data_IF_494341568766
#
_entry.id   IF_494341568766
#
_cell.length_a   1.000
_cell.length_b   1.000
_cell.length_c   1.000
_cell.angle_alpha   90.00
_cell.angle_beta   90.00
_cell.angle_gamma   90.00
#
_symmetry.space_group_name_H-M   'P 1'
#
loop_
_entity.id
_entity.type
_entity.pdbx_description
1 polymer ?
#
# COMPACT_ATOMS: atom_id res chain seq x y z
N UNK A 1 25.47 -31.48 -15.21
CA UNK A 1 23.90 -31.22 -15.97
C UNK A 1 22.99 -31.71 -15.14
N UNK A 2 22.70 -33.41 -15.89
CA UNK A 2 21.65 -34.52 -15.31
C UNK A 2 21.29 -34.50 -13.80
N UNK A 3 21.86 -33.93 -12.75
CA UNK A 3 21.70 -33.98 -11.50
C UNK A 3 21.00 -32.85 -10.97
N UNK A 4 21.17 -31.90 -11.65
CA UNK A 4 20.15 -30.75 -11.91
C UNK A 4 18.86 -30.31 -11.58
N UNK A 5 18.34 -31.25 -12.82
CA UNK A 5 17.76 -31.10 -13.41
C UNK A 5 16.38 -31.06 -12.42
N UNK A 6 16.47 -32.20 -11.54
CA UNK A 6 14.92 -31.83 -10.39
C UNK A 6 15.19 -30.29 -9.81
N UNK A 7 15.89 -30.10 -9.11
CA UNK A 7 15.81 -28.58 -8.67
C UNK A 7 15.87 -27.37 -9.51
N UNK A 8 16.02 -27.47 -10.79
CA UNK A 8 15.42 -26.72 -11.97
C UNK A 8 13.55 -26.91 -11.88
N UNK A 9 13.73 -27.81 -12.22
CA UNK A 9 11.68 -28.23 -12.16
C UNK A 9 11.39 -27.30 -11.03
N UNK A 10 12.15 -28.17 -10.02
CA UNK A 10 11.18 -27.32 -8.58
C UNK A 10 11.40 -25.68 -8.87
N UNK A 11 12.38 -25.08 -8.94
CA UNK A 11 12.23 -23.62 -9.19
C UNK A 11 11.04 -22.94 -10.28
N UNK A 12 11.32 -24.33 -11.55
CA UNK A 12 10.23 -23.61 -12.43
C UNK A 12 8.58 -23.35 -11.90
N UNK A 13 8.50 -24.60 -11.15
CA UNK A 13 7.19 -25.02 -10.28
C UNK A 13 6.98 -23.46 -9.57
N UNK A 14 8.02 -23.65 -8.20
CA UNK A 14 7.46 -22.50 -7.78
C UNK A 14 7.65 -21.40 -7.71
N UNK A 15 8.27 -20.57 -9.36
CA UNK A 15 7.99 -19.64 -9.68
C UNK A 15 6.46 -19.37 -10.25
N UNK A 16 5.98 -20.90 -11.22
CA UNK A 16 4.73 -20.57 -11.82
C UNK A 16 3.38 -20.45 -10.51
N UNK A 17 3.88 -21.00 -9.60
CA UNK A 17 2.71 -20.82 -8.58
C UNK A 17 2.72 -19.38 -7.77
N UNK A 18 4.11 -18.69 -7.49
CA UNK A 18 4.04 -17.66 -6.95
C UNK A 18 3.78 -16.92 -8.25
N UNK A 19 4.01 -16.54 -9.61
CA UNK A 19 3.24 -16.15 -10.51
C UNK A 19 1.76 -16.09 -10.77
N UNK A 20 0.96 -17.20 -10.48
CA UNK A 20 -0.32 -17.67 -10.09
C UNK A 20 -1.61 -16.66 -9.22
N UNK A 21 -0.49 -17.33 -7.92
CA UNK A 21 -1.04 -16.61 -6.77
C UNK A 21 -0.50 -15.44 -6.81
N UNK A 22 -0.05 -14.40 -7.08
CA UNK A 22 0.63 -12.75 -7.49
C UNK A 22 -0.55 -12.40 -8.53
N UNK A 23 -0.27 -12.96 -9.26
CA UNK A 23 -1.53 -12.63 -10.31
C UNK A 23 -2.89 -13.02 -10.32
N UNK A 24 -3.58 -13.82 -9.17
CA UNK A 24 -4.95 -13.48 -8.64
C UNK A 24 -5.22 -12.30 -7.35
N UNK A 25 -3.86 -12.12 -6.72
CA UNK A 25 -3.82 -10.97 -5.50
C UNK A 25 -3.63 -9.52 -6.29
N UNK A 26 -4.23 -9.75 -7.61
CA UNK A 26 -3.79 -8.40 -9.01
C UNK A 26 -2.83 -7.78 -8.56
N UNK A 27 -1.34 -7.91 -7.95
CA UNK A 27 -0.13 -7.69 -7.33
C UNK A 27 1.10 -7.51 -8.55
N UNK A 28 0.46 -8.10 -9.40
CA UNK A 28 1.54 -8.53 -10.43
C UNK A 28 1.00 -6.89 -11.47
N UNK A 29 1.63 -6.35 -11.81
CA UNK A 29 1.59 -5.16 -12.81
C UNK A 29 1.45 -5.86 -14.68
N UNK A 30 0.37 -6.25 -15.05
CA UNK A 30 0.89 -6.84 -16.24
C UNK A 30 1.44 -5.94 -17.50
N UNK A 31 2.01 -6.56 -18.50
CA UNK A 31 3.15 -5.86 -19.46
C UNK A 31 2.55 -4.97 -20.21
N UNK A 32 0.85 -4.77 -19.42
CA UNK A 32 -0.08 -3.42 -20.52
C UNK A 32 0.64 -2.36 -19.66
N UNK A 33 0.35 -2.17 -18.30
CA UNK A 33 1.12 -1.22 -17.54
C UNK A 33 2.54 -0.92 -17.66
N UNK A 34 3.96 -0.95 -18.40
CA UNK A 34 5.24 -1.07 -18.43
C UNK A 34 5.84 -1.62 -19.60
N UNK A 35 5.64 -0.69 -20.50
CA UNK A 35 7.16 -1.31 -21.66
C UNK A 35 7.83 -2.46 -21.16
N UNK A 36 8.56 -3.46 -21.83
CA UNK A 36 9.07 -4.36 -21.33
C UNK A 36 10.87 -3.52 -22.06
N UNK A 37 10.92 -2.71 -22.24
CA UNK A 37 11.86 -1.70 -22.79
C UNK A 37 12.25 -0.65 -21.34
N UNK A 38 10.88 -0.03 -20.74
CA UNK A 38 11.07 0.42 -19.84
C UNK A 38 11.80 -0.45 -18.12
N UNK A 39 11.50 -1.71 -18.21
CA UNK A 39 11.65 -2.57 -17.33
C UNK A 39 12.69 -3.45 -17.91
N UNK A 40 13.66 -3.30 -18.98
CA UNK A 40 15.02 -3.89 -19.03
C UNK A 40 15.81 -2.37 -18.77
N UNK A 41 15.58 -1.33 -19.14
CA UNK A 41 15.93 0.05 -18.96
C UNK A 41 16.20 0.08 -17.37
N UNK A 42 15.27 0.41 -16.25
CA UNK A 42 15.66 -0.16 -15.21
C UNK A 42 16.09 -0.63 -14.25
N UNK A 43 16.50 -2.32 -14.99
CA UNK A 43 16.68 -3.55 -14.56
C UNK A 43 18.17 -3.10 -14.38
N UNK A 44 18.65 -2.60 -15.13
CA UNK A 44 20.40 -2.01 -15.97
C UNK A 44 20.46 -0.83 -14.62
N UNK A 45 19.76 0.04 -14.32
CA UNK A 45 20.25 1.07 -13.67
C UNK A 45 19.87 0.37 -12.24
N UNK A 46 19.14 0.22 -12.12
CA UNK A 46 19.00 -0.69 -10.93
C UNK A 46 19.93 -1.81 -10.14
N UNK A 47 20.50 -2.31 -10.81
CA UNK A 47 21.86 -2.78 -10.73
C UNK A 47 23.27 -2.14 -10.51
N UNK A 48 23.41 -0.68 -11.48
CA UNK A 48 24.55 -0.09 -11.07
C UNK A 48 23.87 0.75 -10.00
N UNK A 49 22.72 1.21 -9.20
CA UNK A 49 22.87 2.07 -8.23
C UNK A 49 22.80 1.12 -6.88
N UNK A 50 22.46 -0.83 -6.86
CA UNK A 50 22.75 -1.18 -6.07
C UNK A 50 24.16 -2.53 -5.76
N UNK A 51 24.65 -1.35 -6.94
CA UNK A 51 26.11 -1.62 -6.73
C UNK A 51 27.10 -0.69 -5.61
N UNK A 52 26.38 0.75 -6.17
CA UNK A 52 26.60 2.24 -5.01
C UNK A 52 26.29 1.91 -3.51
N UNK A 53 24.86 1.72 -3.41
CA UNK A 53 24.31 1.54 -2.64
C UNK A 53 24.51 0.42 -1.34
N UNK A 54 25.23 -0.51 -2.28
CA UNK A 54 26.40 -1.45 -1.00
C UNK A 54 27.24 -0.47 -0.18
N UNK A 55 28.01 0.36 -0.82
CA UNK A 55 29.36 0.99 -0.42
C UNK A 55 28.67 2.12 0.11
N UNK A 56 27.68 3.09 -0.16
CA UNK A 56 27.70 4.26 -0.02
C UNK A 56 25.86 4.20 0.21
N UNK A 57 25.25 3.38 0.85
CA UNK A 57 24.02 3.12 1.63
C UNK A 57 23.35 4.40 2.48
N UNK A 58 23.49 5.60 1.52
CA UNK A 58 22.43 6.98 1.74
C UNK A 58 20.99 6.98 0.85
N UNK A 59 20.46 7.93 1.29
CA UNK A 59 18.94 8.35 0.90
C UNK A 59 18.39 7.08 0.13
N UNK A 60 18.23 6.40 1.58
CA UNK A 60 17.03 5.08 1.37
C UNK A 60 15.81 5.35 1.56
N UNK A 61 14.83 5.14 0.73
CA UNK A 61 13.28 5.70 0.28
C UNK A 61 12.43 4.32 0.58
N UNK A 62 11.44 4.08 0.91
CA UNK A 62 10.48 3.65 1.47
C UNK A 62 10.02 2.99 -0.27
N UNK A 63 10.10 3.85 -0.58
CA UNK A 63 9.44 3.59 -2.15
C UNK A 63 9.88 4.49 -3.07
N UNK A 64 9.99 3.96 -4.58
CA UNK A 64 10.72 4.56 -5.49
C UNK A 64 10.11 4.91 -6.89
N UNK A 65 9.06 5.60 -6.82
CA UNK A 65 8.55 5.58 -7.69
C UNK A 65 8.97 5.55 -9.17
N UNK A 66 8.35 5.08 -10.66
CA UNK A 66 8.82 4.73 -12.18
C UNK A 66 9.19 6.51 -12.21
N UNK A 67 10.12 6.83 -12.85
CA UNK A 67 10.60 8.46 -13.17
C UNK A 67 11.12 8.09 -14.70
N UNK A 68 11.25 8.57 -15.71
CA UNK A 68 12.17 8.65 -16.42
C UNK A 68 13.16 8.63 -16.00
N UNK A 69 13.89 7.39 -16.71
CA UNK A 69 15.52 7.00 -16.97
C UNK A 69 16.25 8.10 -17.68
N UNK A 70 17.33 8.78 -17.39
CA UNK A 70 17.94 9.44 -18.55
C UNK A 70 18.80 8.43 -19.11
N UNK A 71 18.97 8.06 -20.67
CA UNK A 71 19.57 7.67 -21.42
C UNK A 71 21.40 7.18 -21.18
N UNK A 72 21.61 8.44 -20.59
CA UNK A 72 23.41 8.29 -19.99
C UNK A 72 23.35 7.77 -19.19
N UNK A 73 22.16 7.46 -18.11
CA UNK A 73 22.31 6.84 -17.03
C UNK A 73 22.14 4.71 -17.75
N UNK A 74 21.17 4.66 -18.44
CA UNK A 74 20.95 3.72 -18.99
C UNK A 74 22.77 3.18 -19.71
N UNK A 75 22.96 4.17 -20.54
CA UNK A 75 24.41 3.69 -21.18
C UNK A 75 25.50 3.52 -20.28
N UNK A 76 25.89 4.10 -19.23
CA UNK A 76 26.95 3.79 -17.93
C UNK A 76 26.40 2.86 -17.06
N UNK A 77 25.29 2.10 -16.74
CA UNK A 77 24.95 1.02 -16.07
C UNK A 77 25.50 0.16 -17.45
N UNK A 78 25.10 -0.26 -18.55
CA UNK A 78 25.48 -1.05 -19.46
C UNK A 78 26.66 -1.25 -19.52
N UNK A 79 27.94 -0.27 -19.63
CA UNK A 79 28.97 -0.67 -19.85
C UNK A 79 29.93 -1.09 -18.49
N UNK A 80 29.20 -0.31 -17.30
CA UNK A 80 29.91 -0.55 -15.86
C UNK A 80 29.81 -2.36 -16.02
N UNK A 81 28.04 -2.46 -15.86
CA UNK A 81 27.76 -4.37 -15.99
C UNK A 81 28.46 -5.05 -16.51
N UNK A 82 28.81 -4.64 -18.25
CA UNK A 82 29.44 -5.40 -19.29
C UNK A 82 31.01 -5.44 -18.49
N UNK A 83 31.97 -4.70 -17.77
CA UNK A 83 32.82 -4.08 -17.59
C UNK A 83 33.83 -5.40 -16.64
N UNK A 84 32.68 -5.13 -15.12
CA UNK A 84 32.55 -5.77 -14.39
C UNK A 84 32.04 -7.69 -14.43
N UNK A 85 31.29 -7.61 -15.49
CA UNK A 85 31.61 -8.96 -15.67
C UNK A 85 32.51 -9.68 -16.66
N UNK A 86 32.93 -8.61 -17.66
CA UNK A 86 34.17 -8.93 -18.37
C UNK A 86 35.06 -9.77 -17.34
N UNK A 87 35.59 -8.85 -16.39
CA UNK A 87 36.32 -8.72 -15.33
C UNK A 87 36.44 -9.92 -14.47
N UNK A 88 35.31 -10.13 -13.90
CA UNK A 88 34.89 -11.44 -13.13
C UNK A 88 35.02 -12.89 -14.03
N UNK A 89 34.63 -12.74 -15.34
CA UNK A 89 34.70 -13.63 -15.97
C UNK A 89 36.58 -13.80 -16.45
N UNK A 90 37.38 -13.21 -16.46
CA UNK A 90 38.50 -13.15 -17.21
C UNK A 90 39.51 -13.77 -15.56
N UNK A 91 38.76 -13.41 -14.28
CA UNK A 91 39.48 -13.66 -13.26
C UNK A 91 39.05 -15.43 -12.70
N UNK A 92 37.86 -15.82 -13.48
CA UNK A 92 37.56 -16.87 -13.30
C UNK A 92 38.52 -18.11 -12.72
N UNK A 93 39.76 -18.40 -13.36
CA UNK A 93 40.56 -19.08 -13.09
C UNK A 93 41.45 -18.87 -12.13
N UNK A 94 41.82 -17.74 -11.77
CA UNK A 94 42.78 -17.14 -10.58
C UNK A 94 42.04 -16.79 -9.38
N UNK A 95 41.19 -16.40 -9.11
CA UNK A 95 40.30 -15.65 -8.33
C UNK A 95 38.32 -15.73 -8.65
N UNK A 96 38.38 -17.39 -8.45
CA UNK A 96 36.70 -18.01 -8.86
C UNK A 96 35.82 -16.99 -7.69
N UNK A 97 36.17 -16.76 -6.17
CA UNK A 97 34.84 -15.92 -5.46
C UNK A 97 34.14 -14.72 -6.30
N UNK A 98 35.78 -14.31 -7.00
CA UNK A 98 34.48 -13.14 -7.99
C UNK A 98 33.60 -13.45 -8.62
N UNK A 99 33.80 -14.15 -9.71
CA UNK A 99 32.62 -14.71 -10.11
C UNK A 99 31.60 -15.66 -9.32
N UNK A 100 31.94 -16.11 -9.00
CA UNK A 100 30.39 -16.72 -8.02
C UNK A 100 29.46 -15.57 -7.28
N UNK A 101 30.44 -14.79 -6.26
CA UNK A 101 29.96 -13.16 -5.66
C UNK A 101 28.98 -12.99 -6.91
N UNK A 102 29.70 -12.59 -8.37
CA UNK A 102 29.13 -11.76 -9.19
C UNK A 102 27.80 -12.03 -9.65
N UNK A 103 27.32 -13.75 -9.99
CA UNK A 103 26.58 -14.34 -10.83
C UNK A 103 25.43 -14.64 -9.25
N UNK A 104 25.92 -14.61 -8.23
CA UNK A 104 25.11 -14.41 -6.78
C UNK A 104 24.09 -13.35 -7.04
N UNK A 105 25.01 -11.98 -7.15
CA UNK A 105 24.63 -10.90 -7.14
C UNK A 105 23.53 -10.68 -8.29
N UNK A 106 23.97 -10.77 -9.39
CA UNK A 106 22.98 -10.64 -10.57
C UNK A 106 22.19 -11.61 -10.53
N UNK A 107 21.92 -13.11 -10.45
CA UNK A 107 20.76 -13.80 -10.31
C UNK A 107 19.88 -13.61 -9.07
N UNK A 108 20.11 -13.48 -7.93
CA UNK A 108 19.56 -12.99 -6.92
C UNK A 108 18.69 -12.09 -6.74
N UNK A 109 18.93 -10.61 -7.78
CA UNK A 109 18.28 -9.20 -7.49
C UNK A 109 17.37 -9.37 -8.59
N UNK A 110 17.19 -10.55 -9.24
CA UNK A 110 16.31 -10.54 -10.73
C UNK A 110 14.89 -10.25 -10.36
N UNK A 111 14.30 -10.76 -8.81
CA UNK A 111 13.46 -10.65 -8.15
C UNK A 111 12.45 -9.61 -7.73
N UNK A 112 13.92 -8.07 -7.15
CA UNK A 112 13.77 -7.30 -7.14
C UNK A 112 13.91 -5.66 -7.55
N UNK A 113 14.35 -6.19 -9.06
CA UNK A 113 14.66 -5.42 -9.75
C UNK A 113 13.58 -4.69 -10.88
N UNK A 114 12.15 -5.11 -10.87
CA UNK A 114 11.28 -5.16 -11.24
C UNK A 114 11.23 -5.35 -12.74
N UNK A 115 11.98 -6.48 -13.49
CA UNK A 115 11.92 -6.83 -14.28
C UNK A 115 10.49 -8.00 -14.44
N UNK A 116 10.71 -8.63 -13.19
CA UNK A 116 8.87 -9.35 -12.75
C UNK A 116 8.19 -8.47 -11.51
N UNK A 117 7.57 -7.32 -12.13
CA UNK A 117 6.96 -6.61 -11.65
C UNK A 117 5.98 -6.96 -10.66
N UNK A 118 6.07 -6.68 -9.14
CA UNK A 118 5.24 -6.94 -8.16
C UNK A 118 4.98 -5.67 -7.13
N UNK A 119 4.39 -4.80 -7.44
CA UNK A 119 3.66 -3.65 -7.27
C UNK A 119 4.38 -2.70 -8.23
N UNK A 120 4.39 -1.16 -7.98
CA UNK A 120 4.28 -0.20 -8.32
C UNK A 120 6.00 0.83 -7.99
N UNK A 121 6.48 0.01 -7.63
CA UNK A 121 8.30 0.33 -7.32
C UNK A 121 9.29 0.12 -8.64
N UNK A 122 10.42 0.73 -8.56
CA UNK A 122 11.70 0.33 -9.22
C UNK A 122 12.45 -0.22 -9.01
N UNK A 123 12.41 -0.11 -6.94
CA UNK A 123 13.62 -0.77 -7.10
C UNK A 123 12.98 -1.14 -5.28
N UNK A 124 13.37 -1.77 -4.45
CA UNK A 124 12.85 -1.97 -3.29
C UNK A 124 13.79 -2.98 -2.11
N UNK A 125 14.82 -1.93 -1.79
CA UNK A 125 15.79 -2.08 -0.48
C UNK A 125 15.82 -3.16 0.30
N UNK A 126 14.53 -3.28 0.94
CA UNK A 126 14.19 -4.39 1.44
C UNK A 126 14.58 -5.96 0.98
N UNK A 127 14.77 -6.16 0.10
CA UNK A 127 14.78 -7.26 -0.78
C UNK A 127 16.68 -7.06 -0.83
N UNK A 128 17.23 -6.23 -0.66
CA UNK A 128 18.71 -6.04 -1.12
C UNK A 128 19.65 -7.30 -0.25
N UNK A 129 19.33 -7.54 0.91
CA UNK A 129 20.02 -8.36 2.33
C UNK A 129 20.62 -9.37 1.24
N UNK A 130 19.69 -10.13 0.76
CA UNK A 130 19.97 -11.90 -0.15
C UNK A 130 21.01 -11.48 -1.57
N UNK A 131 20.86 -10.12 -2.36
CA UNK A 131 21.67 -10.20 -3.48
C UNK A 131 23.28 -9.47 -2.83
N UNK A 132 23.03 -9.17 -1.78
CA UNK A 132 24.24 -7.79 -1.02
C UNK A 132 25.67 -8.95 -1.02
N UNK A 133 24.93 -10.49 -0.36
CA UNK A 133 26.24 -11.47 -0.36
C UNK A 133 26.43 -11.84 -1.27
N UNK A 134 26.06 -11.48 -2.11
CA UNK A 134 27.20 -11.72 -3.44
C UNK A 134 28.27 -10.64 -3.81
N UNK A 135 27.69 -9.53 -2.99
CA UNK A 135 29.05 -8.49 -3.18
C UNK A 135 29.87 -8.56 -2.28
N UNK A 136 28.96 -9.14 -0.87
CA UNK A 136 30.00 -9.63 -0.14
C UNK A 136 31.33 -10.37 -0.12
N UNK A 137 30.74 -11.49 -0.54
CA UNK A 137 31.60 -12.65 -1.19
C UNK A 137 32.96 -12.13 -2.54
N UNK A 138 33.36 -11.26 -2.93
CA UNK A 138 34.50 -10.86 -3.42
C UNK A 138 35.27 -9.68 -2.87
N UNK A 139 34.11 -9.31 -2.17
CA UNK A 139 35.01 -8.20 -0.71
C UNK A 139 35.85 -8.83 0.27
N UNK A 140 35.51 -9.76 1.35
CA UNK A 140 35.92 -10.33 2.00
C UNK A 140 36.96 -11.26 1.51
N UNK A 141 36.69 -12.33 0.83
CA UNK A 141 37.57 -12.79 0.22
C UNK A 141 38.62 -12.05 -0.61
N UNK A 142 38.61 -10.99 -1.13
CA UNK A 142 39.98 -10.22 -1.87
C UNK A 142 40.39 -9.45 -0.98
N UNK A 143 39.36 -8.99 0.01
CA UNK A 143 40.19 -8.52 1.21
C UNK A 143 41.08 -9.18 1.91
N UNK A 144 40.80 -10.85 2.14
CA UNK A 144 41.93 -11.48 2.93
C UNK A 144 43.04 -11.75 2.14
N UNK A 145 42.88 -11.82 0.92
CA UNK A 145 44.00 -12.27 -0.39
C UNK A 145 45.14 -10.89 -0.16
N UNK A 146 44.64 -9.67 -0.01
CA UNK A 146 45.43 -8.33 0.45
C UNK A 146 45.89 -8.99 1.55
N UNK A 147 44.87 -9.29 3.05
CA UNK A 147 46.02 -9.09 3.78
C UNK A 147 47.00 -10.04 4.08
N UNK A 148 47.00 -11.26 3.41
CA UNK A 148 48.07 -11.78 3.66
C UNK A 148 49.43 -11.78 2.88
N UNK A 149 49.54 -10.44 1.72
CA UNK A 149 50.13 -9.52 1.20
C UNK A 149 50.99 -8.56 2.31
N UNK A 150 50.08 -8.00 3.61
CA UNK A 150 50.06 -6.92 4.15
C UNK A 150 50.36 -7.31 5.84
N UNK A 151 51.72 -7.45 6.11
CA UNK A 151 51.72 -7.28 7.52
C UNK A 151 51.29 -6.59 8.67
N UNK A 152 50.00 -5.97 8.87
CA UNK A 152 49.27 -5.30 9.81
C UNK A 152 49.64 -5.41 11.82
N UNK A 153 50.30 -4.78 12.11
CA UNK A 153 49.81 -5.34 13.40
C UNK A 153 48.92 -5.72 13.62
N UNK A 154 48.99 -6.84 14.68
CA UNK A 154 47.34 -7.55 15.03
C UNK A 154 46.47 -6.22 15.85
N UNK A 155 47.07 -5.37 16.75
CA UNK A 155 46.43 -4.04 17.16
C UNK A 155 46.11 -2.81 16.41
N UNK A 156 46.46 -2.42 15.26
CA UNK A 156 46.10 -1.74 14.27
C UNK A 156 45.83 -2.23 13.28
N UNK A 157 45.36 -3.87 12.94
CA UNK A 157 43.92 -4.09 12.81
C UNK A 157 42.97 -4.39 13.73
N UNK A 158 42.82 -4.60 14.35
CA UNK A 158 41.93 -4.46 15.55
C UNK A 158 41.28 -2.90 15.93
N UNK A 159 42.17 -1.79 15.29
CA UNK A 159 41.50 -0.33 15.78
C UNK A 159 41.10 0.25 14.39
N UNK A 160 41.02 -0.43 13.25
CA UNK A 160 40.65 -0.55 12.39
C UNK A 160 39.80 -1.13 11.91
N UNK A 161 39.29 -1.94 12.45
CA UNK A 161 38.17 -2.92 12.80
C UNK A 161 37.14 -2.09 13.26
N UNK A 162 37.53 -1.65 14.62
CA UNK A 162 36.75 -1.22 15.53
C UNK A 162 36.36 0.07 14.97
N UNK A 163 36.90 0.98 14.57
CA UNK A 163 36.75 2.43 13.61
C UNK A 163 35.42 2.09 13.20
N UNK A 164 35.96 1.38 11.80
CA UNK A 164 34.45 0.67 11.11
C UNK A 164 33.38 0.47 11.46
N UNK A 165 34.01 -0.55 12.98
CA UNK A 165 32.16 -1.13 13.50
C UNK A 165 31.46 -0.09 13.63
N UNK A 166 32.33 0.62 14.88
CA UNK A 166 31.73 1.92 15.40
C UNK A 166 31.56 2.79 14.62
N UNK A 167 31.73 3.78 13.10
CA UNK A 167 31.00 4.53 11.96
C UNK A 167 29.83 3.07 11.17
N UNK A 168 29.76 2.38 11.10
CA UNK A 168 28.43 1.59 10.59
C UNK A 168 27.49 1.61 11.74
N UNK A 169 27.75 1.29 12.97
CA UNK A 169 27.04 0.97 14.24
C UNK A 169 26.18 2.41 14.57
N UNK A 170 26.69 3.68 14.00
CA UNK A 170 26.21 5.15 14.30
C UNK A 170 25.69 5.37 12.86
N UNK A 171 26.03 4.71 11.88
CA UNK A 171 25.31 4.96 10.73
C UNK A 171 23.99 4.20 10.49
N UNK A 172 24.08 3.08 11.04
CA UNK A 172 23.01 2.55 10.88
C UNK A 172 21.82 2.91 11.72
N UNK A 173 22.11 3.12 13.13
CA UNK A 173 21.08 3.95 14.28
C UNK A 173 20.78 4.96 13.70
N UNK A 174 21.42 6.63 12.99
CA UNK A 174 20.74 7.26 12.45
C UNK A 174 20.12 6.95 11.31
N UNK A 175 19.96 5.86 10.78
CA UNK A 175 19.30 5.29 9.71
C UNK A 175 17.87 4.87 10.09
N UNK A 176 17.76 3.78 10.96
CA UNK A 176 16.77 3.30 11.63
C UNK A 176 15.97 4.32 12.84
N UNK A 177 16.58 5.68 13.16
CA UNK A 177 15.61 6.79 13.13
C UNK A 177 14.73 7.33 12.44
N UNK A 178 14.47 7.18 11.17
CA UNK A 178 13.81 7.54 10.03
C UNK A 178 12.87 6.70 10.05
N UNK A 179 12.87 5.56 10.56
CA UNK A 179 11.57 4.92 10.72
C UNK A 179 10.59 4.74 12.09
N UNK A 180 11.11 6.00 12.93
CA UNK A 180 10.52 5.96 14.12
C UNK A 180 8.99 6.31 14.08
N UNK A 181 8.55 6.70 13.04
CA UNK A 181 7.38 6.96 12.76
C UNK A 181 6.88 7.58 11.52
N UNK A 182 5.37 7.71 10.85
CA UNK A 182 5.30 7.64 9.72
C UNK A 182 5.46 8.97 9.10
N UNK A 183 5.57 9.68 9.78
CA UNK A 183 5.50 11.53 9.59
C UNK A 183 7.37 11.34 8.86
N UNK A 184 8.45 10.96 9.80
CA UNK A 184 10.16 10.83 9.62
C UNK A 184 10.28 10.11 8.61
N UNK A 185 9.44 9.18 8.27
CA UNK A 185 9.73 8.32 7.21
C UNK A 185 9.41 8.83 6.03
N UNK A 186 8.38 9.18 5.78
CA UNK A 186 7.28 9.86 4.67
C UNK A 186 8.01 11.39 3.60
N UNK A 187 8.22 11.92 5.01
CA UNK A 187 9.28 13.45 5.00
C UNK A 187 10.62 12.82 4.10
N UNK A 188 11.13 12.32 4.79
CA UNK A 188 12.70 11.61 4.45
C UNK A 188 12.33 10.96 2.72
N UNK A 189 11.15 10.23 2.34
CA UNK A 189 11.19 9.90 1.13
C UNK A 189 11.10 10.45 -0.16
N UNK A 190 10.23 11.84 0.88
CA UNK A 190 9.80 12.85 -0.17
C UNK A 190 11.09 13.98 -0.64
N UNK A 191 11.93 13.70 0.40
CA UNK A 191 13.24 14.53 0.16
C UNK A 191 14.30 13.93 -0.42
N UNK A 192 14.40 12.76 -0.74
CA UNK A 192 15.45 11.89 -1.25
C UNK A 192 14.84 11.16 -2.50
N UNK A 193 13.14 11.23 -3.43
CA UNK A 193 13.24 11.00 -4.36
C UNK A 193 12.10 11.81 -4.99
N UNK A 194 12.27 11.49 -6.20
CA UNK A 194 11.77 12.49 -6.99
C UNK A 194 10.07 12.70 -6.48
N UNK A 195 9.34 13.49 -7.73
CA UNK A 195 8.07 13.79 -7.51
C UNK A 195 7.21 12.06 -6.74
N UNK A 196 6.90 12.06 -5.95
CA UNK A 196 6.29 10.71 -4.98
C UNK A 196 4.63 11.19 -4.61
N UNK A 197 3.78 10.63 -5.88
CA UNK A 197 2.23 10.75 -5.70
C UNK A 197 2.04 9.93 -4.81
N UNK A 198 2.22 8.26 -4.21
CA UNK A 198 2.55 7.40 -3.47
C UNK A 198 2.43 7.96 -1.94
N UNK A 199 3.77 8.41 -2.09
CA UNK A 199 4.13 9.39 -0.31
C UNK A 199 3.41 10.42 0.13
N UNK A 200 3.16 11.29 -1.19
CA UNK A 200 2.89 12.64 -1.05
C UNK A 200 0.76 11.99 -0.29
N UNK A 201 0.22 11.32 -0.76
CA UNK A 201 -0.93 10.51 -0.73
C UNK A 201 -0.87 10.03 0.96
N UNK A 202 0.35 8.83 0.99
CA UNK A 202 0.17 8.29 2.51
C UNK A 202 0.42 9.72 3.35
N UNK A 203 1.20 10.20 3.19
CA UNK A 203 1.57 11.07 4.05
C UNK A 203 0.13 12.06 4.39
N UNK A 204 -0.19 12.21 3.53
CA UNK A 204 -1.60 12.91 3.36
C UNK A 204 -2.36 12.36 4.73
N UNK A 205 -2.63 11.08 4.38
CA UNK A 205 -3.48 10.11 5.41
C UNK A 205 -3.20 10.01 6.85
N UNK A 206 -1.94 10.08 7.11
CA UNK A 206 -1.31 10.25 8.19
C UNK A 206 -1.21 11.54 8.98
N UNK A 207 -1.53 12.46 8.61
CA UNK A 207 -1.71 13.68 8.47
C UNK A 207 -3.83 13.70 9.09
N UNK A 208 -4.65 13.01 8.62
CA UNK A 208 -5.57 13.40 8.59
C UNK A 208 -5.83 12.62 9.64
N UNK A 209 -5.74 11.40 9.67
CA UNK A 209 -5.84 10.34 10.73
C UNK A 209 -5.63 10.98 12.16
N UNK A 210 -4.50 12.09 12.07
CA UNK A 210 -4.11 12.74 12.84
C UNK A 210 -4.52 13.84 13.43
N UNK A 211 -5.59 14.54 12.90
CA UNK A 211 -7.00 15.45 13.25
C UNK A 211 -5.86 16.44 11.91
N UNK A 212 -4.93 16.51 11.47
CA UNK A 212 -4.00 17.64 11.01
C UNK A 212 -4.83 17.99 9.39
N UNK A 213 -6.34 18.59 9.09
CA UNK A 213 -6.65 18.63 7.83
C UNK A 213 -5.87 19.28 6.91
N UNK A 214 -5.09 20.88 7.25
CA UNK A 214 -4.92 21.53 6.62
C UNK A 214 -3.72 20.79 5.79
N UNK A 215 -2.66 20.60 6.51
CA UNK A 215 -1.84 19.65 5.92
C UNK A 215 -2.15 18.50 5.44
N UNK A 216 -2.98 17.70 5.58
CA UNK A 216 -3.38 16.68 4.84
C UNK A 216 -3.51 17.04 3.09
N UNK A 217 -4.93 18.43 2.98
CA UNK A 217 -5.10 19.07 2.01
C UNK A 217 -3.77 19.58 1.26
N UNK A 218 -3.10 20.03 1.68
CA UNK A 218 -1.47 20.52 0.74
C UNK A 218 -1.14 19.21 0.44
N UNK A 219 -0.74 18.11 1.26
CA UNK A 219 0.07 17.09 1.04
C UNK A 219 -1.48 16.12 -0.36
N UNK A 220 -2.50 15.99 -0.50
CA UNK A 220 -3.33 15.94 -1.26
C UNK A 220 -3.34 16.45 -2.27
N UNK A 221 -3.18 17.85 -2.37
CA UNK A 221 -3.21 18.56 -3.38
C UNK A 221 -1.81 18.42 -4.33
N UNK A 222 -0.47 18.30 -3.75
CA UNK A 222 0.65 17.98 -4.14
C UNK A 222 0.72 16.85 -5.15
N UNK A 223 -0.59 15.19 -4.48
CA UNK A 223 -0.56 14.48 -5.47
C UNK A 223 -1.30 14.84 -6.35
N UNK A 224 -2.58 15.26 -6.67
CA UNK A 224 -2.85 15.62 -7.53
C UNK A 224 -2.76 16.62 -8.75
N UNK A 225 -1.55 17.17 -8.39
CA UNK A 225 -0.74 17.81 -9.06
C UNK A 225 0.28 16.71 -10.10
N UNK A 226 0.32 15.53 -9.31
CA UNK A 226 1.31 14.63 -10.00
C UNK A 226 0.00 13.73 -11.05
N UNK A 227 -0.81 13.82 -10.33
CA UNK A 227 -1.94 12.54 -10.67
C UNK A 227 -3.30 13.60 -10.69
N UNK A 228 -3.70 14.17 -11.72
CA UNK A 228 -5.51 15.04 -11.23
C UNK A 228 -5.98 14.37 -11.43
N UNK A 229 -6.40 12.98 -11.85
CA UNK A 229 -7.28 11.54 -11.99
C UNK A 229 -7.07 10.92 -10.71
N UNK A 230 -5.96 11.03 -10.04
CA UNK A 230 -5.43 10.52 -8.84
C UNK A 230 -7.22 9.64 -7.75
N UNK A 231 -7.62 8.80 -8.25
CA UNK A 231 -9.20 8.45 -7.80
C UNK A 231 -8.53 8.15 -6.10
N UNK A 232 -7.73 8.01 -5.23
CA UNK A 232 -7.52 8.07 -3.79
C UNK A 232 -7.25 9.04 -3.26
N UNK A 233 -6.90 10.13 -4.34
CA UNK A 233 -5.87 11.04 -3.56
C UNK A 233 -7.81 12.26 -3.46
N UNK A 234 -8.40 12.02 -4.78
CA UNK A 234 -9.46 12.60 -5.20
C UNK A 234 -10.69 12.47 -3.83
N UNK A 235 -10.54 11.31 -3.45
CA UNK A 235 -11.88 11.33 -2.74
C UNK A 235 -11.22 11.37 -0.91
N UNK A 236 -9.83 11.21 -0.85
CA UNK A 236 -9.11 11.88 0.42
C UNK A 236 -9.59 13.40 0.47
N UNK A 237 -8.85 13.67 -0.38
CA UNK A 237 -9.00 15.56 -0.27
C UNK A 237 -10.50 15.95 0.15
N UNK A 238 -11.89 14.80 -1.22
CA UNK A 238 -13.32 15.27 -0.87
C UNK A 238 -13.59 15.02 0.87
N UNK A 239 -13.29 14.04 1.85
CA UNK A 239 -12.91 13.58 2.66
C UNK A 239 -12.26 14.90 3.77
N UNK A 240 -11.13 15.00 3.70
CA UNK A 240 -10.41 15.99 3.76
C UNK A 240 -11.24 17.34 3.85
N UNK A 241 -11.84 17.88 3.50
CA UNK A 241 -12.83 19.12 2.92
C UNK A 241 -13.92 19.05 3.47
N UNK A 242 -14.14 17.66 3.42
CA UNK A 242 -15.66 17.53 4.94
C UNK A 242 -15.67 17.64 6.01
N UNK A 243 -14.32 17.15 6.62
CA UNK A 243 -13.95 17.32 7.66
C UNK A 243 -13.37 19.08 8.20
N UNK A 244 -12.91 19.99 7.11
CA UNK A 244 -12.91 20.89 6.95
C UNK A 244 -14.28 21.98 7.15
N UNK A 245 -15.48 21.36 7.42
CA UNK A 245 -16.72 21.79 6.71
C UNK A 245 -16.76 22.48 5.70
N UNK A 246 -16.19 22.33 4.60
CA UNK A 246 -16.00 23.04 3.29
C UNK A 246 -16.85 21.62 2.57
N UNK A 247 -17.73 21.90 2.53
CA UNK A 247 -18.86 20.93 1.92
C UNK A 247 -19.29 20.90 0.81
N UNK A 248 -19.58 21.82 0.04
CA UNK A 248 -19.64 22.10 -1.10
C UNK A 248 -18.21 21.63 -2.60
N UNK A 249 -17.05 21.89 -1.50
CA UNK A 249 -15.68 21.49 -2.39
C UNK A 249 -15.47 20.05 -2.00
N UNK A 250 -15.95 19.39 -1.20
CA UNK A 250 -15.63 18.03 -0.99
C UNK A 250 -16.58 17.47 -2.40
N UNK A 251 -18.03 17.86 -2.37
CA UNK A 251 -18.83 17.09 -3.40
C UNK A 251 -18.19 17.41 -4.93
N UNK A 252 -17.22 18.52 -5.28
CA UNK A 252 -16.66 18.63 -6.48
C UNK A 252 -15.72 17.81 -6.52
N UNK A 253 -14.82 17.12 -5.54
CA UNK A 253 -13.66 16.33 -5.55
C UNK A 253 -14.37 14.70 -5.21
N UNK A 254 -15.41 14.30 -4.70
CA UNK A 254 -16.24 13.10 -4.93
C UNK A 254 -16.71 12.76 -6.67
N UNK A 255 -17.62 14.24 -6.94
CA UNK A 255 -17.72 13.90 -8.38
C UNK A 255 -16.10 13.51 -9.19
N UNK A 256 -15.45 14.53 -8.83
CA UNK A 256 -14.08 13.73 -9.32
C UNK A 256 -13.63 12.73 -9.96
N UNK A 257 -13.70 12.19 -8.34
CA UNK A 257 -13.43 10.84 -8.29
C UNK A 257 -14.37 10.12 -9.06
N UNK A 258 -15.50 9.76 -8.87
CA UNK A 258 -16.63 9.21 -9.52
C UNK A 258 -16.16 9.30 -11.55
N UNK A 259 -16.02 10.39 -11.74
CA UNK A 259 -15.35 10.63 -12.86
C UNK A 259 -13.97 10.40 -13.70
N UNK A 260 -12.93 9.76 -12.48
CA UNK A 260 -12.13 9.33 -12.78
C UNK A 260 -12.29 7.28 -12.88
N UNK A 261 -13.16 6.98 -11.76
CA UNK A 261 -13.18 5.98 -11.41
C UNK A 261 -15.18 5.58 -11.23
N UNK A 262 -15.66 5.55 -12.57
CA UNK A 262 -17.23 5.63 -12.20
C UNK A 262 -17.84 4.08 -11.47
N UNK A 263 -16.97 3.27 -11.19
CA UNK A 263 -17.45 1.91 -10.93
C UNK A 263 -17.07 1.47 -9.24
N UNK A 264 -16.30 2.60 -8.99
CA UNK A 264 -15.83 2.52 -7.15
C UNK A 264 -17.07 3.08 -7.01
N UNK A 265 -17.37 1.93 -5.91
CA UNK A 265 -18.40 2.20 -4.84
C UNK A 265 -18.07 3.21 -3.94
N UNK A 266 -17.16 3.62 -3.34
CA UNK A 266 -16.66 4.42 -2.06
C UNK A 266 -16.89 5.81 -2.16
N UNK A 267 -16.36 6.23 -3.58
CA UNK A 267 -16.79 8.04 -4.18
C UNK A 267 -18.27 8.46 -4.33
N UNK A 268 -19.52 7.39 -4.38
CA UNK A 268 -20.59 7.55 -4.38
C UNK A 268 -20.91 7.25 -2.93
N UNK A 269 -20.70 6.58 -1.63
CA UNK A 269 -21.11 6.51 -0.41
C UNK A 269 -20.40 7.87 -0.21
N UNK A 270 -19.43 8.43 -0.20
CA UNK A 270 -18.59 9.41 0.45
C UNK A 270 -19.39 11.21 -0.35
N UNK A 271 -19.99 10.81 -1.65
CA UNK A 271 -20.31 11.37 -2.29
C UNK A 271 -22.10 11.92 -1.42
N UNK A 272 -22.73 10.35 -1.03
CA UNK A 272 -23.97 10.58 -0.91
C UNK A 272 -24.34 11.05 1.03
N UNK A 273 -22.93 10.75 1.40
CA UNK A 273 -22.83 11.63 2.83
C UNK A 273 -22.99 13.22 2.90
N UNK A 274 -21.57 13.70 1.70
CA UNK A 274 -21.91 15.04 1.55
C UNK A 274 -23.13 15.38 1.01
N UNK A 275 -23.93 15.25 0.10
CA UNK A 275 -25.24 15.35 -0.09
C UNK A 275 -26.20 15.73 1.28
N UNK A 276 -26.10 14.19 2.11
CA UNK A 276 -27.05 14.58 3.56
C UNK A 276 -26.69 16.05 3.92
N UNK A 277 -25.38 16.17 4.14
CA UNK A 277 -25.09 17.21 5.04
C UNK A 277 -25.63 18.67 4.30
N UNK A 278 -25.70 18.92 3.01
CA UNK A 278 -26.83 19.88 2.55
C UNK A 278 -28.29 19.67 2.07
N UNK A 279 -29.03 18.86 2.86
CA UNK A 279 -30.57 18.22 2.57
C UNK A 279 -30.96 17.86 1.57
N UNK A 280 -29.98 17.15 0.45
CA UNK A 280 -30.00 16.89 -0.83
C UNK A 280 -30.42 15.08 -0.87
N UNK A 281 -31.80 14.77 0.00
CA UNK A 281 -31.55 13.39 0.14
C UNK A 281 -31.99 12.41 -0.99
N UNK A 282 -32.75 13.08 -1.66
CA UNK A 282 -32.85 11.81 -3.18
C UNK A 282 -31.89 11.63 -3.73
N UNK A 283 -30.70 12.69 -4.25
CA UNK A 283 -29.57 12.97 -4.85
C UNK A 283 -28.50 11.94 -3.86
N UNK A 284 -28.45 11.85 -2.86
CA UNK A 284 -27.92 11.07 -1.99
C UNK A 284 -28.56 9.63 -1.76
N UNK A 285 -29.73 9.34 -1.66
CA UNK A 285 -30.49 8.26 -2.18
C UNK A 285 -30.10 8.04 -3.22
N UNK A 286 -29.63 8.20 -4.61
CA UNK A 286 -29.31 8.07 -6.06
C UNK A 286 -27.91 7.67 -6.00
N UNK A 287 -26.83 8.33 -5.63
CA UNK A 287 -25.62 8.08 -5.23
C UNK A 287 -25.63 6.57 -4.23
N UNK A 288 -26.10 6.44 -3.08
CA UNK A 288 -26.33 5.47 -3.01
C UNK A 288 -26.78 3.91 -3.75
N UNK A 289 -27.77 4.11 -4.25
CA UNK A 289 -28.32 3.09 -4.95
C UNK A 289 -27.11 3.06 -6.10
N UNK A 290 -26.36 3.43 -6.64
CA UNK A 290 -25.35 3.42 -7.47
C UNK A 290 -23.93 2.53 -6.61
N UNK A 291 -23.94 3.24 -5.57
CA UNK A 291 -22.92 1.95 -4.45
C UNK A 291 -23.28 0.73 -4.89
N UNK A 292 -24.56 0.54 -4.53
CA UNK A 292 -24.70 -0.97 -3.94
C UNK A 292 -25.31 -1.21 -4.94
N UNK A 293 -25.40 -0.75 -6.57
CA UNK A 293 -25.88 -1.53 -7.82
C UNK A 293 -24.11 -1.81 -8.13
N UNK A 294 -22.96 -1.45 -7.81
CA UNK A 294 -21.47 -1.70 -8.43
C UNK A 294 -20.60 -2.84 -7.44
N UNK A 295 -21.41 -2.24 -6.25
CA UNK A 295 -21.15 -3.74 -5.21
C UNK A 295 -22.29 -4.39 -4.50
N UNK A 296 -22.54 -5.40 -5.56
CA UNK A 296 -24.11 -5.92 -5.15
C UNK A 296 -23.84 -7.22 -4.34
N UNK A 297 -22.84 -7.37 -4.07
CA UNK A 297 -21.83 -8.43 -2.72
C UNK A 297 -21.39 -8.10 -1.57
N UNK A 298 -21.67 -6.81 -1.37
CA UNK A 298 -21.04 -6.13 -0.31
C UNK A 298 -22.26 -5.71 0.91
N UNK A 299 -21.49 -6.41 2.00
CA UNK A 299 -22.86 -6.54 2.69
C UNK A 299 -23.00 -5.03 3.53
N UNK A 300 -21.87 -4.17 3.42
CA UNK A 300 -21.43 -2.92 4.30
C UNK A 300 -22.18 -2.09 3.53
N UNK A 301 -22.55 -1.77 1.86
CA UNK A 301 -22.91 -1.10 1.28
C UNK A 301 -24.15 -1.32 1.45
N UNK A 302 -25.03 -1.99 1.08
CA UNK A 302 -26.39 -2.62 1.62
C UNK A 302 -26.41 -1.93 2.71
N UNK A 303 -25.63 -2.42 3.58
CA UNK A 303 -26.38 -1.95 4.82
C UNK A 303 -26.78 -0.19 4.80
N UNK A 304 -25.42 0.53 4.42
CA UNK A 304 -25.23 2.14 4.62
C UNK A 304 -26.71 2.07 3.40
N UNK A 305 -26.62 1.48 2.25
CA UNK A 305 -28.22 1.99 1.84
C UNK A 305 -29.36 1.69 2.39
N UNK A 306 -29.71 0.52 3.08
CA UNK A 306 -31.09 0.49 4.11
C UNK A 306 -30.96 1.64 5.46
N UNK A 307 -29.92 1.41 5.55
CA UNK A 307 -29.76 3.08 6.38
C UNK A 307 -30.08 4.43 6.44
N UNK A 308 -30.02 4.75 4.90
CA UNK A 308 -30.48 5.72 4.00
C UNK A 308 -31.73 5.89 4.35
N UNK A 309 -32.27 4.57 3.07
CA UNK A 309 -33.76 4.60 2.98
C UNK A 309 -34.66 4.87 4.11
N UNK A 310 -34.42 4.41 5.60
CA UNK A 310 -34.78 4.24 6.90
C UNK A 310 -34.77 5.68 6.94
N UNK A 311 -33.63 6.37 7.15
CA UNK A 311 -33.52 7.89 7.60
C UNK A 311 -34.05 8.94 6.58
N UNK A 312 -34.71 8.35 5.69
CA UNK A 312 -35.77 9.09 4.55
C UNK A 312 -36.87 8.88 4.50
N UNK A 313 -37.59 7.81 5.63
CA UNK A 313 -38.81 7.48 5.57
C UNK A 313 -39.53 6.42 4.73
N UNK A 314 -37.89 5.76 3.72
CA UNK A 314 -38.29 4.51 2.67
C UNK A 314 -38.33 2.97 3.34
N UNK A 315 -39.16 2.88 4.45
CA UNK A 315 -39.27 2.12 5.84
C UNK A 315 -39.33 0.43 4.68
N UNK A 316 -40.28 0.30 3.75
CA UNK A 316 -39.83 -0.76 3.17
C UNK A 316 -39.07 -1.66 2.40
N UNK A 317 -38.65 -0.36 1.98
CA UNK A 317 -37.01 -0.49 1.24
C UNK A 317 -35.86 -0.66 1.94
N UNK A 318 -35.41 0.22 2.88
CA UNK A 318 -34.81 -0.07 3.99
C UNK A 318 -34.88 -1.36 4.32
N UNK A 319 -35.97 -1.93 4.67
CA UNK A 319 -35.70 -3.60 5.67
C UNK A 319 -35.57 -4.02 4.75
N UNK A 320 -35.81 -4.54 3.17
CA UNK A 320 -35.20 -5.12 2.03
C UNK A 320 -33.60 -5.20 2.15
N UNK A 321 -33.54 -4.03 1.71
CA UNK A 321 -31.53 -4.06 1.72
C UNK A 321 -30.90 -4.40 2.96
N UNK A 322 -31.57 -4.53 4.53
CA UNK A 322 -31.10 -4.39 5.54
C UNK A 322 -31.00 -6.14 5.99
N UNK A 323 -32.68 -6.98 5.06
CA UNK A 323 -32.33 -8.57 5.44
C UNK A 323 -31.77 -8.69 3.94
N UNK A 324 -31.02 -8.27 2.82
CA UNK A 324 -30.47 -8.69 2.13
C UNK A 324 -28.91 -8.58 2.63
N UNK A 325 -28.62 -7.42 3.26
CA UNK A 325 -27.33 -6.62 3.90
C UNK A 325 -26.76 -8.15 5.11
N UNK A 326 -28.26 -8.34 5.83
CA UNK A 326 -27.70 -9.89 7.04
C UNK A 326 -27.56 -11.14 5.96
N UNK A 327 -27.95 -11.27 5.06
CA UNK A 327 -28.28 -12.75 3.79
C UNK A 327 -26.67 -12.45 3.49
N UNK A 328 -26.23 -11.79 3.02
CA UNK A 328 -24.49 -11.26 2.88
C UNK A 328 -23.82 -11.85 3.73
N UNK A 329 -24.05 -11.05 4.91
CA UNK A 329 -23.10 -11.32 6.70
C UNK A 329 -24.07 -11.22 7.41
N UNK A 330 -24.56 -12.50 8.15
CA UNK A 330 -25.03 -12.10 8.73
C UNK A 330 -24.77 -12.23 10.30
N UNK A 331 -23.24 -11.54 10.20
CA UNK A 331 -22.47 -11.48 11.31
C UNK A 331 -22.46 -9.98 11.70
N UNK A 332 -22.80 -9.40 10.91
CA UNK A 332 -22.57 -7.65 10.82
C UNK A 332 -23.65 -7.05 11.76
N UNK A 333 -23.23 -6.65 12.96
CA UNK A 333 -23.92 -5.94 14.18
C UNK A 333 -23.80 -4.79 13.79
N UNK A 334 -23.69 -3.80 12.77
CA UNK A 334 -23.93 -2.78 12.27
C UNK A 334 -25.48 -2.95 11.47
N UNK A 335 -25.32 -3.93 10.50
CA UNK A 335 -26.81 -4.02 10.03
C UNK A 335 -28.16 -4.62 11.00
N UNK A 336 -27.48 -5.72 11.76
CA UNK A 336 -28.72 -5.98 12.67
C UNK A 336 -28.89 -4.83 13.45
N UNK A 337 -27.77 -3.59 14.04
CA UNK A 337 -28.66 -2.23 14.75
C UNK A 337 -29.25 -1.59 13.57
N UNK A 338 -29.01 -1.48 12.40
CA UNK A 338 -29.88 -0.32 11.35
C UNK A 338 -31.38 -1.04 11.28
N UNK A 339 -31.48 -2.34 11.16
CA UNK A 339 -32.49 -3.03 10.84
C UNK A 339 -33.59 -3.13 12.09
N UNK A 340 -32.80 -3.16 13.18
CA UNK A 340 -33.38 -2.81 14.90
C UNK A 340 -34.44 -1.05 14.58
N UNK A 341 -33.00 0.05 14.41
CA UNK A 341 -33.33 1.42 14.09
C UNK A 341 -34.53 1.87 13.25
N UNK A 342 -34.66 0.90 11.91
CA UNK A 342 -35.96 1.07 11.13
C UNK A 342 -37.01 0.31 11.55
N UNK A 343 -37.00 -1.05 12.14
CA UNK A 343 -38.16 -1.57 12.71
C UNK A 343 -38.60 -0.69 13.62
N UNK A 344 -37.95 -0.21 14.58
CA UNK A 344 -38.11 0.55 15.60
C UNK A 344 -39.07 1.86 15.03
N UNK A 345 -38.34 2.52 14.35
CA UNK A 345 -39.15 3.77 13.29
C UNK A 345 -40.60 3.23 12.49
N UNK A 346 -40.63 1.69 12.08
CA UNK A 346 -42.14 1.45 11.58
C UNK A 346 -42.70 1.28 13.03
N UNK A 347 -42.60 0.77 13.94
CA UNK A 347 -43.43 0.58 15.24
C UNK A 347 -43.49 -0.81 15.69
N UNK A 348 -42.94 -1.21 14.60
CA UNK A 348 -42.26 -2.93 15.12
C UNK A 348 -41.59 -2.79 16.11
N UNK A 349 -41.51 -2.42 17.71
CA UNK A 349 -40.92 -2.50 18.54
C UNK A 349 -40.36 -3.63 19.12
N UNK A 350 -41.18 -4.96 18.84
CA UNK A 350 -40.82 -6.18 19.55
C UNK A 350 -39.66 -6.51 18.57
N UNK A 351 -39.87 -6.41 17.27
CA UNK A 351 -39.11 -7.36 16.37
C UNK A 351 -37.79 -6.72 16.11
N UNK A 352 -37.98 -5.09 16.51
CA UNK A 352 -36.18 -4.25 16.62
C UNK A 352 -35.21 -5.03 17.79
N UNK A 353 -36.30 -5.34 19.56
CA UNK A 353 -35.36 -5.41 20.13
C UNK A 353 -34.55 -6.92 20.34
N UNK A 354 -35.11 -7.42 19.15
CA UNK A 354 -34.40 -8.87 18.84
C UNK A 354 -33.26 -8.35 17.80
N UNK A 355 -32.93 -8.31 16.95
CA UNK A 355 -32.02 -7.12 16.30
C UNK A 355 -31.26 -6.62 17.27
N UNK A 356 -31.74 -5.67 17.95
CA UNK A 356 -30.52 -5.18 18.93
C UNK A 356 -29.81 -6.01 19.49
N UNK A 357 -30.78 -7.01 20.52
CA UNK A 357 -29.93 -8.37 21.36
C UNK A 357 -28.95 -8.54 20.56
N UNK A 358 -29.18 -9.01 19.08
CA UNK A 358 -28.37 -9.86 17.89
C UNK A 358 -26.96 -8.75 17.97
N UNK A 359 -27.20 -7.61 17.66
CA UNK A 359 -26.19 -6.33 17.26
C UNK A 359 -25.04 -6.49 18.74
N UNK A 360 -25.73 -6.62 20.36
CA UNK A 360 -24.83 -6.48 21.25
C UNK A 360 -24.36 -7.77 20.97
N UNK A 361 -24.96 -8.53 21.03
CA UNK A 361 -24.47 -10.30 21.18
C UNK A 361 -23.31 -9.96 19.70
N UNK A 362 -22.88 -9.60 18.78
CA UNK A 362 -22.10 -9.60 17.83
C UNK A 362 -20.75 -8.76 18.46
N UNK A 363 -21.67 -7.41 18.51
CA UNK A 363 -20.18 -5.78 19.12
C UNK A 363 -20.82 -5.50 20.09
N UNK A 364 -20.26 -6.33 21.90
CA UNK A 364 -20.91 -5.17 22.82
C UNK A 364 -20.91 -4.17 23.30
N UNK A 365 -19.98 -3.13 22.37
CA UNK A 365 -18.79 -2.03 22.56
C UNK A 365 -19.50 -1.02 21.24
N UNK A 366 -20.57 -1.86 20.30
CA UNK A 366 -21.12 -0.97 19.44
C UNK A 366 -22.16 0.18 20.22
N UNK A 367 -21.24 1.62 19.74
CA UNK A 367 -22.08 2.25 20.28
C UNK A 367 -23.78 2.75 19.92
N UNK A 368 -24.36 2.96 20.85
CA UNK A 368 -26.27 3.62 20.94
C UNK A 368 -26.87 2.03 20.84
N UNK A 369 -25.97 1.09 20.47
CA UNK A 369 -27.14 -0.35 20.52
C UNK A 369 -27.79 -0.19 21.76
N UNK A 370 -27.22 -0.85 22.41
CA UNK A 370 -27.71 -0.78 23.96
C UNK A 370 -29.03 0.42 24.42
N UNK A 371 -28.72 1.93 24.23
CA UNK A 371 -29.82 2.77 24.24
C UNK A 371 -30.96 2.42 23.13
N UNK A 372 -30.80 2.02 22.01
CA UNK A 372 -31.53 1.75 20.88
C UNK A 372 -32.69 0.00 21.67
N UNK A 373 -32.03 -0.54 22.14
CA UNK A 373 -32.65 -1.85 22.78
C UNK A 373 -33.69 -0.97 23.88
N UNK A 374 -32.94 0.09 24.69
CA UNK A 374 -33.51 0.39 25.85
C UNK A 374 -34.85 1.44 25.19
N UNK A 375 -35.07 1.83 23.92
CA UNK A 375 -35.87 3.24 23.33
C UNK A 375 -37.06 1.85 23.02
N UNK A 376 -36.74 0.72 22.33
CA UNK A 376 -37.42 -0.64 21.86
C UNK A 376 -38.51 -0.91 22.93
N UNK A 377 -37.68 -1.06 23.83
CA UNK A 377 -38.34 -1.73 25.11
C UNK A 377 -39.38 -0.67 25.75
N UNK A 378 -39.10 0.16 26.31
CA UNK A 378 -40.00 1.12 26.40
C UNK A 378 -41.33 1.53 25.34
N UNK A 379 -40.87 1.94 24.10
CA UNK A 379 -41.92 1.73 23.60
C UNK A 379 -43.04 0.44 23.30
N UNK A 380 -42.66 -0.60 23.40
CA UNK A 380 -42.94 -1.92 23.62
C UNK A 380 -43.74 -1.90 24.60
N UNK A 381 -43.29 -1.41 26.29
CA UNK A 381 -44.21 -0.95 27.10
C UNK A 381 -45.48 -0.06 27.10
N UNK A 382 -45.63 0.97 26.46
CA UNK A 382 -45.82 2.01 26.10
C UNK A 382 -47.77 1.86 25.24
N UNK A 383 -47.25 0.76 24.54
CA UNK A 383 -48.58 -0.13 23.50
C UNK A 383 -49.04 -1.01 24.43
N UNK A 384 -48.68 -1.63 25.16
CA UNK A 384 -49.63 -1.94 26.58
C UNK A 384 -50.68 -1.18 26.81
#
# INVERSE_FOLDING_TARGET
MREKLPLFAIVVASAVITFVAQSHGRAVRTFADAPIALRLSNALVSYAKYLLLTFWPNDLAVYYPFAGIPAWQIIGAAFLLIGITAFCFSQRKIRPYLIVGWLWFLGTLVPVIGLVQVGGQIMADRYFYIPSIGLFIPLVFGLADVAKRWHVAPLLGATIAGVVLLALATLTNAQIQRWRDSFTLFEHTLAVTPPNLRIEHNLGIAMGISGRYDEAATHFAKALQIDPNFYDGLVAMGVTRAHQGQVPEAIDYFQAAIRSQPDAPKAHVQLAHALWTQNRDEAALEEMRHASQFAPKDADVRADFGLALGLVGRIPEAIEQLHEALRLNPSSAEAHNNLGLTLLASGRARESIHEFEAAIRLNPELKGAADNLRRAQSQLSSQR
#
